data_IF_762735987398
#
_entry.id   IF_762735987398
#
_cell.length_a   1.000
_cell.length_b   1.000
_cell.length_c   1.000
_cell.angle_alpha   90.00
_cell.angle_beta   90.00
_cell.angle_gamma   90.00
#
_symmetry.space_group_name_H-M   'P 1'
#
loop_
_entity.id
_entity.type
_entity.pdbx_description
1 polymer ?
#
# COMPACT_ATOMS: atom_id res chain seq x y z
N UNK A 1 19.05 -4.98 -11.30
CA UNK A 1 18.92 -4.95 -10.00
C UNK A 1 17.94 -4.42 -9.44
N UNK A 2 16.73 -4.61 -8.53
CA UNK A 2 16.09 -3.82 -8.19
C UNK A 2 16.31 -3.31 -6.79
N UNK A 3 15.83 -1.86 -7.16
CA UNK A 3 15.98 -0.82 -5.50
C UNK A 3 15.65 -1.63 -5.11
N UNK A 4 16.48 -1.64 -3.38
CA UNK A 4 16.08 -1.97 -2.26
C UNK A 4 14.68 -0.97 -1.85
N UNK A 5 14.68 0.01 -2.22
CA UNK A 5 13.39 0.57 -1.53
C UNK A 5 12.19 0.28 -2.51
N UNK A 6 12.62 -0.39 -3.91
CA UNK A 6 11.18 -0.54 -4.22
C UNK A 6 10.91 -2.18 -3.49
N UNK A 7 11.62 -2.69 -3.54
CA UNK A 7 11.84 -4.33 -2.92
C UNK A 7 11.23 -3.85 -1.54
N UNK A 8 11.28 -2.83 -0.87
CA UNK A 8 10.57 -2.78 0.60
C UNK A 8 9.24 -1.76 0.31
N UNK A 9 9.12 -1.57 -0.62
CA UNK A 9 7.84 -0.79 -0.89
C UNK A 9 6.68 -2.26 -1.35
N UNK A 10 7.23 -2.96 -1.94
CA UNK A 10 6.27 -4.03 -2.67
C UNK A 10 6.27 -5.04 -1.54
N UNK A 11 6.76 -4.90 -0.71
CA UNK A 11 6.64 -6.20 0.74
C UNK A 11 5.60 -5.20 1.91
N UNK A 12 5.83 -4.13 2.33
CA UNK A 12 4.35 -3.32 2.48
C UNK A 12 3.26 -3.65 1.88
N UNK A 13 3.32 -3.50 0.88
CA UNK A 13 2.23 -3.35 -0.22
C UNK A 13 1.31 -4.91 0.04
N UNK A 14 2.22 -6.19 -0.25
CA UNK A 14 1.96 -7.30 0.22
C UNK A 14 1.18 -7.74 1.32
N UNK A 15 2.05 -7.22 2.51
CA UNK A 15 1.20 -7.38 3.36
C UNK A 15 0.27 -6.54 4.15
N UNK A 16 0.22 -5.85 3.78
CA UNK A 16 -1.24 -4.58 3.96
C UNK A 16 -2.33 -5.23 3.25
N UNK A 17 -2.07 -5.33 2.36
CA UNK A 17 -2.77 -6.48 1.26
C UNK A 17 -3.52 -8.02 1.84
N UNK A 18 -2.12 -8.69 2.17
CA UNK A 18 -2.69 -9.86 3.23
C UNK A 18 -3.26 -9.55 4.51
N UNK A 19 -3.27 -8.71 5.31
CA UNK A 19 -4.13 -7.72 6.29
C UNK A 19 -5.72 -7.62 6.04
N UNK A 20 -5.94 -7.21 4.62
CA UNK A 20 -6.75 -7.07 4.15
C UNK A 20 -7.81 -8.06 3.69
N UNK A 21 -7.21 -9.01 3.08
CA UNK A 21 -7.44 -10.36 2.92
C UNK A 21 -8.15 -11.26 4.11
N UNK A 22 -6.98 -11.30 5.25
CA UNK A 22 -7.24 -11.62 6.23
C UNK A 22 -8.21 -11.10 7.27
N UNK A 23 -8.61 -10.00 7.02
CA UNK A 23 -9.78 -9.48 8.11
C UNK A 23 -11.02 -9.55 6.74
N UNK A 24 -10.71 -10.09 5.81
CA UNK A 24 -12.21 -10.54 4.99
C UNK A 24 -12.63 -11.83 5.45
N UNK A 25 -11.55 -12.81 5.27
CA UNK A 25 -12.17 -13.78 5.54
C UNK A 25 -12.37 -14.61 6.90
N UNK A 26 -11.78 -13.88 7.83
CA UNK A 26 -11.79 -14.15 9.26
C UNK A 26 -12.55 -13.79 10.15
N UNK A 27 -13.85 -12.09 9.33
CA UNK A 27 -14.13 -11.37 9.92
C UNK A 27 -15.36 -11.75 11.05
N UNK A 28 -15.15 -11.43 12.20
CA UNK A 28 -16.65 -11.17 12.65
C UNK A 28 -17.76 -10.22 12.38
N UNK A 29 -19.03 -10.56 12.20
CA UNK A 29 -19.87 -9.70 11.72
C UNK A 29 -20.00 -8.40 13.12
N UNK A 30 -18.90 -7.89 13.46
CA UNK A 30 -18.58 -6.79 14.17
C UNK A 30 -18.11 -5.35 13.55
N UNK A 31 -19.37 -4.20 14.41
CA UNK A 31 -18.66 -2.89 13.67
C UNK A 31 -17.27 -2.51 14.37
N UNK A 32 -16.62 -2.85 14.70
CA UNK A 32 -15.13 -3.35 15.59
C UNK A 32 -14.44 -3.57 14.16
N UNK A 33 -15.02 -5.02 13.81
CA UNK A 33 -13.85 -5.34 12.66
C UNK A 33 -14.26 -4.54 11.31
N UNK A 34 -15.67 -4.43 10.95
CA UNK A 34 -15.59 -3.66 9.74
C UNK A 34 -14.69 -2.03 9.84
N UNK A 35 -15.14 -1.35 10.92
CA UNK A 35 -13.84 -0.35 10.92
C UNK A 35 -12.21 -0.31 10.68
N UNK A 36 -11.61 -2.13 10.97
CA UNK A 36 -10.64 -2.00 11.12
C UNK A 36 -9.72 -2.80 9.79
N UNK A 37 -11.22 -3.21 9.22
CA UNK A 37 -10.95 -3.01 7.69
C UNK A 37 -11.12 -1.90 6.84
N UNK A 38 -12.03 -1.35 7.08
CA UNK A 38 -12.05 -0.13 6.55
C UNK A 38 -10.49 0.59 6.28
N UNK A 39 -10.34 0.88 7.50
CA UNK A 39 -8.97 1.38 8.07
C UNK A 39 -7.88 1.31 7.32
N UNK A 40 -7.70 -0.36 7.05
CA UNK A 40 -6.44 -1.04 6.82
C UNK A 40 -6.54 -0.51 5.20
N UNK A 41 -7.57 -1.19 4.36
CA UNK A 41 -7.88 -0.66 3.22
C UNK A 41 -7.43 0.17 2.91
N UNK A 42 -8.15 1.51 3.69
CA UNK A 42 -7.77 2.95 3.23
C UNK A 42 -5.90 3.51 3.27
N UNK A 43 -5.38 2.88 4.39
CA UNK A 43 -4.42 2.45 4.00
C UNK A 43 -3.10 1.97 3.10
N UNK A 44 -3.87 0.88 2.68
CA UNK A 44 -3.35 0.09 1.67
C UNK A 44 -2.97 1.43 0.14
N UNK A 45 -4.32 2.14 -0.01
CA UNK A 45 -4.97 3.14 -0.90
C UNK A 45 -3.88 4.38 -0.70
N UNK A 46 -3.66 4.80 0.48
CA UNK A 46 -2.08 6.06 0.44
C UNK A 46 -0.88 5.28 0.33
N UNK A 47 -0.61 4.00 0.04
CA UNK A 47 0.52 3.66 -0.30
C UNK A 47 0.67 3.32 -1.39
N UNK A 48 -0.65 2.68 -1.87
CA UNK A 48 -0.66 2.54 -3.67
C UNK A 48 -0.42 4.17 -4.34
N UNK A 49 -1.12 5.32 -4.23
CA UNK A 49 -0.75 6.85 -4.34
C UNK A 49 0.25 7.18 -4.06
N UNK A 50 1.15 6.53 -3.13
CA UNK A 50 2.37 7.37 -2.78
C UNK A 50 3.24 6.70 -4.40
N UNK A 51 3.76 8.18 -5.14
CA UNK A 51 5.09 8.20 -6.21
C UNK A 51 6.03 7.08 -5.53
N UNK A 52 6.32 6.25 -6.44
CA UNK A 52 7.63 5.60 -6.44
C UNK A 52 8.26 6.05 -6.89
N UNK A 53 9.76 6.39 -6.27
CA UNK A 53 10.47 8.01 -6.02
C UNK A 53 11.43 7.82 -7.68
N UNK A 54 11.48 6.65 -8.63
CA UNK A 54 12.17 6.82 -9.98
C UNK A 54 11.62 8.14 -11.25
N UNK A 55 10.24 8.53 -10.65
CA UNK A 55 9.44 9.04 -11.68
C UNK A 55 9.95 11.48 -11.36
N UNK A 56 9.88 11.41 -10.22
CA UNK A 56 10.57 12.69 -9.81
C UNK A 56 11.94 13.29 -10.01
N UNK A 57 12.52 12.16 -10.66
CA UNK A 57 13.91 12.82 -11.18
C UNK A 57 13.80 13.00 -12.94
N UNK A 58 12.85 11.84 -13.51
CA UNK A 58 12.73 12.05 -14.70
C UNK A 58 11.69 12.93 -15.35
N UNK A 59 10.85 13.74 -14.58
CA UNK A 59 10.39 14.89 -14.76
C UNK A 59 10.75 16.15 -14.40
N UNK A 60 11.48 16.49 -13.61
CA UNK A 60 12.57 17.35 -13.54
C UNK A 60 13.65 17.62 -14.59
N UNK A 61 14.11 16.36 -15.12
CA UNK A 61 14.87 16.29 -16.34
C UNK A 61 14.34 16.79 -17.59
N UNK A 62 12.88 16.46 -17.78
CA UNK A 62 12.12 16.80 -19.29
C UNK A 62 11.91 18.43 -19.34
N UNK A 63 12.17 19.11 -18.12
CA UNK A 63 11.76 20.62 -18.39
C UNK A 63 12.57 21.39 -18.63
N UNK A 64 14.13 20.87 -18.52
CA UNK A 64 15.36 22.09 -18.51
C UNK A 64 16.34 21.70 -19.50
#
# INVERSE_FOLDING_TARGET
MSDPSEATRHSRLTEALRRVILLRETGPKSAAWHRARAQTIWRLLQLLAQPTEPDAERSAESEA
#
